data_IF_933662346023
#
_entry.id   IF_933662346023
#
_cell.length_a   1.000
_cell.length_b   1.000
_cell.length_c   1.000
_cell.angle_alpha   90.00
_cell.angle_beta   90.00
_cell.angle_gamma   90.00
#
_symmetry.space_group_name_H-M   'P 1'
#
loop_
_entity.id
_entity.type
_entity.pdbx_description
1 polymer ?
#
# COMPACT_ATOMS: atom_id res chain seq x y z
N UNK A 1 -23.14 23.67 26.43
CA UNK A 1 -21.78 22.41 25.85
C UNK A 1 -22.59 21.26 26.46
N UNK A 2 -22.72 20.29 25.69
CA UNK A 2 -22.59 18.73 26.18
C UNK A 2 -21.56 17.87 26.60
N UNK A 3 -21.23 17.61 27.12
CA UNK A 3 -20.14 17.04 28.52
C UNK A 3 -19.65 15.98 28.32
N UNK A 4 -19.26 14.87 27.79
CA UNK A 4 -19.34 13.35 28.75
C UNK A 4 -19.30 13.06 30.14
N UNK A 5 -20.14 12.62 31.13
CA UNK A 5 -19.95 12.89 32.13
C UNK A 5 -18.01 12.75 32.90
N UNK A 6 -17.64 12.97 34.12
CA UNK A 6 -16.38 12.56 34.67
C UNK A 6 -16.12 11.37 35.21
N UNK A 7 -17.61 10.45 35.32
CA UNK A 7 -17.71 9.12 36.10
C UNK A 7 -18.54 8.83 35.23
N UNK A 8 -18.33 7.83 34.12
CA UNK A 8 -19.34 7.08 33.14
C UNK A 8 -19.40 5.80 33.94
N UNK A 9 -21.22 5.64 34.06
CA UNK A 9 -21.62 4.18 34.10
C UNK A 9 -20.94 3.15 33.10
N UNK A 10 -21.43 1.81 33.85
CA UNK A 10 -21.15 1.09 32.93
C UNK A 10 -22.47 0.84 31.44
N UNK A 11 -22.89 1.36 31.28
CA UNK A 11 -24.22 1.47 30.54
C UNK A 11 -23.24 2.92 29.08
N UNK A 12 -22.61 3.92 29.90
CA UNK A 12 -22.27 4.61 29.22
C UNK A 12 -20.92 3.71 28.83
N UNK A 13 -20.03 3.15 29.51
CA UNK A 13 -18.85 2.26 28.76
C UNK A 13 -18.71 1.22 27.64
N UNK A 14 -20.16 0.83 28.20
CA UNK A 14 -20.93 -0.41 27.19
C UNK A 14 -21.12 0.13 25.94
N UNK A 15 -21.67 1.76 25.65
CA UNK A 15 -22.19 2.18 24.36
C UNK A 15 -20.86 2.79 24.07
N UNK A 16 -20.08 3.58 24.42
CA UNK A 16 -18.47 3.55 23.92
C UNK A 16 -18.22 2.70 23.21
N UNK A 17 -18.46 1.23 23.78
CA UNK A 17 -17.11 0.18 23.21
C UNK A 17 -18.22 -0.43 22.42
N UNK A 18 -19.33 -0.52 22.54
CA UNK A 18 -20.50 -1.23 21.57
C UNK A 18 -20.32 -0.09 19.47
N UNK A 19 -19.89 1.01 19.82
CA UNK A 19 -19.76 1.70 18.76
C UNK A 19 -18.38 2.13 18.23
N UNK A 20 -17.17 1.91 19.28
CA UNK A 20 -15.86 1.69 19.00
C UNK A 20 -16.08 0.10 18.04
N UNK A 21 -16.91 -1.04 18.43
CA UNK A 21 -16.62 -1.88 17.85
C UNK A 21 -17.29 -2.35 16.59
N UNK A 22 -18.65 -1.78 16.75
CA UNK A 22 -19.80 -1.40 15.37
C UNK A 22 -18.51 -0.72 14.07
N UNK A 23 -17.55 -0.17 14.25
CA UNK A 23 -17.18 1.01 13.54
C UNK A 23 -16.22 0.29 12.45
N UNK A 24 -16.34 0.78 11.58
CA UNK A 24 -15.20 0.14 10.19
C UNK A 24 -14.85 1.36 9.54
N UNK A 25 -13.37 1.53 8.89
CA UNK A 25 -12.56 2.41 8.29
C UNK A 25 -13.60 2.69 6.87
N UNK A 26 -13.90 1.52 6.35
CA UNK A 26 -14.45 1.30 5.19
C UNK A 26 -15.85 2.46 4.68
N UNK A 27 -16.33 2.71 5.79
CA UNK A 27 -17.78 2.99 5.79
C UNK A 27 -17.49 4.54 5.40
N UNK A 28 -16.30 5.55 5.91
CA UNK A 28 -16.00 6.96 5.26
C UNK A 28 -15.51 6.75 4.15
N UNK A 29 -14.68 5.37 3.66
CA UNK A 29 -13.96 6.00 2.10
C UNK A 29 -15.30 5.34 1.58
N UNK A 30 -16.52 4.61 1.78
CA UNK A 30 -17.73 4.57 1.31
C UNK A 30 -18.51 5.79 0.90
N UNK A 31 -18.45 6.29 2.47
CA UNK A 31 -19.37 7.86 2.01
C UNK A 31 -19.01 8.64 1.09
N UNK A 32 -17.56 8.71 1.17
CA UNK A 32 -16.86 10.03 0.00
C UNK A 32 -16.75 9.52 -1.21
N UNK A 33 -16.61 8.34 -1.45
CA UNK A 33 -17.42 7.73 -2.83
C UNK A 33 -18.62 8.00 -3.23
N UNK A 34 -19.94 7.67 -2.43
CA UNK A 34 -21.10 7.79 -2.56
C UNK A 34 -21.32 9.39 -2.93
N UNK A 35 -20.94 10.54 -2.13
CA UNK A 35 -21.34 11.81 -2.38
C UNK A 35 -20.30 12.12 -3.73
N UNK A 36 -19.41 11.53 -4.46
CA UNK A 36 -18.76 11.89 -5.63
C UNK A 36 -18.77 10.74 -6.83
N UNK A 37 -20.57 10.69 -7.12
CA UNK A 37 -20.97 10.00 -8.16
C UNK A 37 -19.40 9.96 -9.62
N UNK A 38 -19.16 10.74 -9.84
CA UNK A 38 -17.94 10.82 -11.05
C UNK A 38 -16.32 10.25 -10.49
N UNK A 39 -16.53 9.79 -8.68
CA UNK A 39 -15.09 9.57 -8.19
C UNK A 39 -14.92 8.40 -8.20
N UNK A 40 -14.72 7.39 -9.33
CA UNK A 40 -13.97 6.02 -9.38
C UNK A 40 -12.82 5.51 -8.36
N UNK A 41 -13.13 5.60 -7.40
CA UNK A 41 -12.19 4.95 -6.23
C UNK A 41 -12.31 3.47 -5.84
N UNK A 42 -11.96 2.60 -7.14
CA UNK A 42 -11.78 1.29 -6.56
C UNK A 42 -9.95 1.21 -5.58
N UNK A 43 -10.81 1.21 -4.17
CA UNK A 43 -9.35 0.57 -3.69
C UNK A 43 -8.31 -0.34 -3.84
N UNK A 44 -7.02 -0.21 -3.83
CA UNK A 44 -6.16 -1.54 -3.73
C UNK A 44 -6.49 -2.56 -2.59
N UNK A 45 -6.49 -3.79 -3.20
CA UNK A 45 -6.73 -4.75 -2.06
C UNK A 45 -5.67 -4.70 -0.77
N UNK A 46 -4.94 -4.07 -1.10
CA UNK A 46 -4.43 -3.99 0.36
C UNK A 46 -4.78 -2.72 1.47
N UNK A 47 -5.31 -1.76 0.27
CA UNK A 47 -5.62 0.00 0.81
C UNK A 47 -7.00 -0.92 1.74
N UNK A 48 -8.42 -1.92 0.38
CA UNK A 48 -8.79 -2.30 1.22
C UNK A 48 -8.87 -3.07 2.66
N UNK A 49 -8.09 -4.15 2.32
CA UNK A 49 -7.59 -4.72 4.27
C UNK A 49 -6.96 -4.12 4.65
N UNK A 50 -6.44 -3.11 4.65
CA UNK A 50 -5.85 -1.91 5.72
C UNK A 50 -7.31 -1.14 5.70
N UNK A 51 -8.06 -0.73 5.25
CA UNK A 51 -8.97 0.09 5.54
C UNK A 51 -10.06 -1.09 6.07
N UNK A 52 -10.05 -1.89 6.51
CA UNK A 52 -11.12 -3.16 6.92
C UNK A 52 -10.78 -3.38 8.59
N UNK A 53 -9.89 -2.57 9.01
CA UNK A 53 -9.04 -2.98 10.15
C UNK A 53 -9.72 -1.72 10.74
N UNK A 54 -10.59 -1.56 12.06
CA UNK A 54 -10.56 -0.56 12.82
C UNK A 54 -9.60 0.02 13.64
N UNK A 55 -8.68 -1.35 14.17
CA UNK A 55 -7.43 -0.27 14.39
C UNK A 55 -6.56 0.50 13.68
N UNK A 56 -6.33 0.05 12.26
CA UNK A 56 -5.82 1.06 11.25
C UNK A 56 -6.72 2.25 10.78
N UNK A 57 -7.91 2.02 10.93
CA UNK A 57 -8.68 3.39 11.04
C UNK A 57 -8.00 4.36 12.12
N UNK A 58 -8.17 4.11 13.32
CA UNK A 58 -7.70 4.50 14.64
C UNK A 58 -6.34 4.82 14.36
N UNK A 59 -5.71 3.77 13.73
CA UNK A 59 -3.86 4.23 13.87
C UNK A 59 -3.80 5.69 13.05
N UNK A 60 -4.50 5.44 11.62
CA UNK A 60 -4.51 6.80 10.74
C UNK A 60 -4.51 7.78 11.23
N UNK A 61 -5.64 8.37 12.18
CA UNK A 61 -6.01 9.64 13.12
C UNK A 61 -4.71 9.83 14.14
N UNK A 62 -4.21 8.87 14.31
CA UNK A 62 -3.35 9.28 15.96
C UNK A 62 -1.41 9.32 14.64
N UNK A 63 -1.24 8.13 13.77
CA UNK A 63 0.21 8.44 12.94
C UNK A 63 0.52 9.64 12.03
N UNK A 64 1.22 10.42 12.17
CA UNK A 64 1.60 11.72 11.43
C UNK A 64 1.63 11.33 10.09
N UNK A 65 1.01 11.99 9.06
CA UNK A 65 0.88 12.10 7.89
C UNK A 65 2.19 12.00 7.05
N UNK A 66 3.05 12.57 7.40
CA UNK A 66 4.28 12.78 6.77
C UNK A 66 5.80 12.05 7.71
N UNK A 67 6.48 11.42 7.08
CA UNK A 67 7.95 10.93 8.01
C UNK A 67 8.54 12.44 8.67
N UNK A 68 8.27 13.36 8.15
CA UNK A 68 8.79 14.37 8.76
C UNK A 68 7.96 15.39 9.81
N UNK A 69 6.61 14.38 10.29
CA UNK A 69 5.91 15.26 11.43
C UNK A 69 6.47 13.83 12.63
N UNK A 70 6.50 12.51 12.11
CA UNK A 70 7.18 12.06 13.24
C UNK A 70 8.72 12.39 13.52
N UNK A 71 8.59 12.29 15.14
CA UNK A 71 10.06 12.05 15.91
C UNK A 71 11.16 11.25 15.23
N UNK A 72 11.10 10.26 14.93
CA UNK A 72 11.84 9.08 14.48
C UNK A 72 12.20 9.05 12.78
N UNK A 73 11.29 10.30 11.56
CA UNK A 73 11.37 10.68 10.70
C UNK A 73 12.25 12.31 11.08
N UNK A 74 12.08 12.44 11.35
CA UNK A 74 12.61 13.84 11.76
C UNK A 74 14.11 13.47 12.17
N UNK A 75 14.21 12.19 13.15
CA UNK A 75 15.92 12.04 13.46
C UNK A 75 16.82 10.91 11.84
N UNK A 76 15.68 10.15 11.58
CA UNK A 76 16.63 9.74 10.40
C UNK A 76 16.46 10.69 9.32
N UNK A 77 15.67 11.58 8.87
CA UNK A 77 16.01 12.39 8.44
C UNK A 77 17.42 13.72 8.09
N UNK A 78 17.47 13.74 9.48
CA UNK A 78 18.73 14.81 10.02
C UNK A 78 20.27 13.96 9.63
N UNK A 79 19.85 13.19 9.24
CA UNK A 79 21.53 11.82 9.06
C UNK A 79 21.60 11.91 7.25
N UNK A 80 20.71 12.13 6.66
CA UNK A 80 20.72 12.25 5.03
C UNK A 80 21.24 13.57 4.58
N UNK A 81 21.48 13.69 3.33
CA UNK A 81 22.28 14.95 2.33
C UNK A 81 20.96 15.67 2.28
N UNK A 82 21.24 17.22 2.04
CA UNK A 82 19.51 18.08 2.46
C UNK A 82 18.45 17.92 1.49
N UNK A 83 19.15 17.61 0.42
CA UNK A 83 18.49 17.30 -0.77
C UNK A 83 17.52 16.04 -0.50
N UNK A 84 18.08 15.01 0.15
CA UNK A 84 17.51 13.59 0.52
C UNK A 84 16.79 13.83 1.66
N UNK A 85 17.05 14.79 2.62
CA UNK A 85 15.77 15.32 3.80
C UNK A 85 14.85 15.88 3.06
N UNK A 86 14.66 16.98 2.34
CA UNK A 86 13.65 17.15 1.86
C UNK A 86 12.43 16.02 1.34
N UNK A 87 13.06 15.39 0.29
CA UNK A 87 12.30 13.92 -0.28
C UNK A 87 11.87 12.95 0.86
N UNK A 88 12.67 12.64 2.34
CA UNK A 88 12.41 11.80 2.75
C UNK A 88 11.49 12.33 4.06
N UNK A 89 11.52 13.74 4.46
CA UNK A 89 10.32 14.30 5.39
C UNK A 89 8.76 14.51 4.47
N UNK A 90 9.13 14.53 3.15
CA UNK A 90 7.47 14.70 2.58
C UNK A 90 7.49 13.38 2.38
N UNK A 91 7.58 12.06 2.61
CA UNK A 91 7.11 10.65 2.25
C UNK A 91 6.28 10.44 3.22
N UNK A 92 4.58 10.18 2.67
CA UNK A 92 3.55 10.08 2.91
C UNK A 92 3.16 8.81 3.95
N UNK A 93 3.05 8.98 5.43
CA UNK A 93 2.89 7.62 6.40
C UNK A 93 1.58 6.96 5.88
N UNK A 94 0.51 7.51 5.50
CA UNK A 94 -0.84 7.22 5.61
C UNK A 94 -1.74 7.60 6.92
N UNK A 95 -0.82 8.64 7.95
CA UNK A 95 -2.03 8.98 8.64
C UNK A 95 -3.02 10.52 8.30
N UNK A 96 -3.78 10.76 8.51
CA UNK A 96 -4.83 11.59 8.10
C UNK A 96 -3.72 13.17 8.30
N UNK A 97 -4.17 13.89 7.42
CA UNK A 97 -3.58 15.42 7.32
C UNK A 97 -4.68 16.32 8.29
N UNK A 98 -4.44 17.05 8.76
CA UNK A 98 -5.13 18.11 9.73
C UNK A 98 -6.49 18.69 8.98
N UNK A 99 -6.07 18.59 7.60
CA UNK A 99 -7.71 18.89 6.87
C UNK A 99 -8.18 18.15 6.56
N UNK A 100 -7.98 16.69 6.58
CA UNK A 100 -9.04 15.14 6.50
C UNK A 100 -9.42 14.87 7.60
N UNK A 101 -8.82 14.86 8.86
CA UNK A 101 -9.69 14.96 10.01
C UNK A 101 -10.45 15.86 10.81
N UNK A 102 -9.61 17.37 9.90
CA UNK A 102 -10.99 18.23 9.89
C UNK A 102 -12.39 17.77 9.36
N UNK A 103 -11.98 17.84 8.21
CA UNK A 103 -13.14 17.63 7.15
C UNK A 103 -13.82 16.02 7.50
N UNK A 104 -13.83 14.92 8.02
CA UNK A 104 -13.77 13.96 8.96
C UNK A 104 -14.78 13.98 9.48
N UNK A 105 -14.52 14.82 10.80
CA UNK A 105 -15.03 15.27 11.58
C UNK A 105 -16.31 16.14 11.07
N UNK A 106 -16.11 17.33 10.64
CA UNK A 106 -17.15 17.88 10.06
C UNK A 106 -18.21 16.83 9.39
N UNK A 107 -17.97 15.71 8.46
CA UNK A 107 -18.57 15.14 7.52
C UNK A 107 -19.66 13.90 8.78
N UNK A 108 -18.59 13.70 9.82
CA UNK A 108 -19.96 12.85 11.10
C UNK A 108 -20.35 13.49 11.78
N UNK A 109 -19.84 14.85 11.87
CA UNK A 109 -21.01 16.00 12.36
C UNK A 109 -22.53 16.44 11.55
N UNK A 110 -22.57 15.97 10.41
CA UNK A 110 -23.78 16.47 9.37
C UNK A 110 -24.14 15.30 9.30
N UNK A 111 -23.61 13.62 9.19
CA UNK A 111 -24.33 12.53 8.84
C UNK A 111 -24.35 11.58 10.02
N UNK A 112 -25.67 11.61 10.55
CA UNK A 112 -25.75 10.20 11.63
C UNK A 112 -25.41 8.81 11.22
N UNK A 113 -25.73 8.57 10.15
CA UNK A 113 -25.51 7.12 9.66
C UNK A 113 -23.29 7.12 9.38
N UNK A 114 -22.69 8.10 8.90
CA UNK A 114 -21.79 7.76 9.01
C UNK A 114 -20.84 7.67 10.29
N UNK A 115 -21.73 8.83 10.71
CA UNK A 115 -21.06 9.04 12.65
C UNK A 115 -21.34 7.33 13.20
N UNK A 116 -22.14 6.83 13.00
CA UNK A 116 -22.80 5.55 13.46
C UNK A 116 -21.32 4.52 13.25
N UNK A 117 -21.51 4.42 11.98
CA UNK A 117 -20.93 3.75 11.32
C UNK A 117 -19.17 3.89 11.57
N UNK A 118 -19.00 4.92 11.65
CA UNK A 118 -17.28 4.90 11.73
C UNK A 118 -16.70 5.56 13.30
N UNK A 119 -14.96 5.73 13.67
CA UNK A 119 -15.33 5.71 14.85
C UNK A 119 -13.94 7.20 15.12
N UNK A 120 -14.03 8.88 15.50
CA UNK A 120 -13.12 9.72 15.74
C UNK A 120 -12.63 9.12 16.77
N UNK A 121 -11.12 9.24 17.27
CA UNK A 121 -10.30 8.68 18.57
C UNK A 121 -11.02 10.18 19.30
N UNK A 122 -11.39 9.72 20.65
CA UNK A 122 -11.18 10.38 21.88
C UNK A 122 -12.85 11.46 21.54
N UNK A 123 -13.59 10.60 20.59
CA UNK A 123 -14.73 11.37 20.67
C UNK A 123 -15.94 10.28 20.84
N UNK A 124 -16.72 10.40 21.85
CA UNK A 124 -18.10 9.29 21.93
C UNK A 124 -18.95 9.47 21.80
N UNK A 125 -20.50 8.65 21.87
CA UNK A 125 -21.42 8.78 21.32
C UNK A 125 -22.58 9.18 22.61
N UNK A 126 -23.72 10.23 22.43
CA UNK A 126 -24.46 11.20 23.87
C UNK A 126 -25.79 9.84 23.89
N UNK A 127 -26.49 9.74 24.28
CA UNK A 127 -27.27 9.38 25.41
C UNK A 127 -28.64 9.81 24.18
N UNK A 128 -28.49 11.17 24.19
CA UNK A 128 -29.41 11.75 23.53
C UNK A 128 -29.60 12.30 22.18
N UNK A 129 -28.18 11.46 21.46
CA UNK A 129 -27.59 11.73 20.26
C UNK A 129 -26.51 13.07 20.19
N UNK A 130 -25.64 12.69 18.93
CA UNK A 130 -24.27 13.23 18.76
C UNK A 130 -23.06 12.62 19.47
N UNK A 131 -22.10 13.43 19.42
CA UNK A 131 -20.78 12.97 20.21
C UNK A 131 -20.15 14.16 20.81
N UNK A 132 -19.13 13.88 21.48
CA UNK A 132 -18.64 14.50 22.46
C UNK A 132 -17.46 14.34 22.60
N UNK A 133 -16.26 15.69 22.90
CA UNK A 133 -14.56 15.18 22.77
C UNK A 133 -14.96 14.74 24.59
N UNK A 134 -13.72 13.69 24.52
CA UNK A 134 -13.60 13.30 26.09
C UNK A 134 -12.74 14.19 26.16
N UNK A 135 -12.74 14.87 27.45
CA UNK A 135 -11.84 15.35 28.50
C UNK A 135 -10.68 14.70 28.87
N UNK A 136 -9.30 15.22 29.16
CA UNK A 136 -7.92 14.53 29.56
C UNK A 136 -8.10 13.49 30.93
N UNK A 137 -9.23 13.57 31.89
CA UNK A 137 -9.56 12.91 32.88
C UNK A 137 -10.52 11.48 32.82
N UNK A 138 -10.94 11.50 30.88
CA UNK A 138 -12.20 10.25 30.87
C UNK A 138 -11.76 9.10 30.56
N UNK A 139 -10.31 8.40 31.31
CA UNK A 139 -9.81 7.39 31.05
C UNK A 139 -10.49 6.09 30.81
N UNK A 140 -11.43 5.99 31.31
CA UNK A 140 -12.54 4.82 31.45
C UNK A 140 -13.17 4.74 30.10
N UNK A 141 -13.36 5.46 29.17
CA UNK A 141 -14.12 5.70 28.73
C UNK A 141 -13.12 5.63 27.41
N UNK A 142 -12.29 6.24 27.11
CA UNK A 142 -11.36 6.17 26.24
C UNK A 142 -10.44 4.36 26.26
N UNK A 143 -10.27 3.89 26.99
CA UNK A 143 -10.28 2.50 27.67
C UNK A 143 -11.55 1.71 26.79
N UNK A 144 -12.75 2.02 27.04
CA UNK A 144 -13.56 1.24 26.92
C UNK A 144 -13.53 1.57 24.65
N UNK A 145 -13.62 2.61 24.45
CA UNK A 145 -13.19 2.69 23.04
C UNK A 145 -12.13 2.13 22.26
N UNK A 146 -10.61 2.06 23.17
CA UNK A 146 -10.03 0.96 22.56
C UNK A 146 -10.18 -0.54 22.75
N UNK A 147 -11.14 -0.72 23.63
CA UNK A 147 -11.49 -2.09 23.98
C UNK A 147 -12.36 -2.83 22.86
N UNK A 148 -13.28 -1.65 22.49
CA UNK A 148 -14.04 -2.02 21.08
C UNK A 148 -13.75 -2.49 20.09
N UNK A 149 -12.24 -0.92 19.69
CA UNK A 149 -11.50 -1.30 18.19
C UNK A 149 -10.71 -2.60 18.43
N UNK A 150 -10.32 -2.82 19.56
CA UNK A 150 -9.38 -4.44 19.39
C UNK A 150 -10.50 -5.56 18.82
N UNK A 151 -11.65 -5.39 20.38
CA UNK A 151 -12.57 -6.51 19.81
C UNK A 151 -12.89 -6.92 18.27
N UNK A 152 -13.42 -5.38 18.16
CA UNK A 152 -13.59 -5.99 16.14
C UNK A 152 -12.61 -6.41 15.36
N UNK A 153 -11.57 -5.48 15.84
CA UNK A 153 -10.26 -5.76 14.83
C UNK A 153 -9.59 -7.69 15.29
N UNK A 154 -10.45 -8.26 15.92
CA UNK A 154 -10.50 -9.40 16.76
C UNK A 154 -11.29 -10.24 15.86
N UNK A 155 -12.72 -9.63 15.83
CA UNK A 155 -13.96 -10.65 15.33
C UNK A 155 -13.69 -10.13 13.71
N UNK A 156 -13.06 -9.52 12.66
CA UNK A 156 -12.95 -8.74 11.82
C UNK A 156 -11.61 -9.71 11.29
N UNK A 157 -10.89 -10.52 11.77
CA UNK A 157 -9.61 -10.48 11.87
C UNK A 157 -8.45 -9.26 11.43
N UNK A 158 -8.70 -8.75 11.44
CA UNK A 158 -8.43 -7.50 10.52
C UNK A 158 -6.86 -7.34 11.11
N UNK A 159 -6.15 -7.58 12.47
CA UNK A 159 -5.10 -7.36 12.88
C UNK A 159 -4.03 -8.51 12.28
N UNK A 160 -4.76 -10.22 12.04
CA UNK A 160 -4.38 -11.38 11.23
C UNK A 160 -3.47 -11.18 9.83
N UNK A 161 -4.96 -10.31 9.17
CA UNK A 161 -4.72 -9.96 7.86
C UNK A 161 -3.51 -9.13 7.72
N UNK A 162 -3.46 -7.65 8.55
CA UNK A 162 -1.98 -6.89 8.18
C UNK A 162 -1.11 -7.32 8.90
N UNK A 163 -0.78 -8.53 10.28
CA UNK A 163 0.18 -9.04 10.92
C UNK A 163 0.79 -10.40 9.10
N UNK A 164 0.43 -10.85 8.81
CA UNK A 164 0.60 -11.87 7.07
C UNK A 164 1.06 -10.34 6.55
N UNK A 165 0.38 -9.40 6.32
CA UNK A 165 0.63 -8.14 5.08
C UNK A 165 2.13 -7.56 5.61
N UNK A 166 2.59 -6.87 7.01
CA UNK A 166 3.31 -7.11 7.58
C UNK A 166 4.57 -7.93 7.58
N UNK A 167 4.70 -9.30 7.58
CA UNK A 167 5.46 -10.22 7.61
C UNK A 167 5.80 -10.32 5.98
N UNK A 168 5.07 -9.91 5.28
CA UNK A 168 5.95 -9.73 3.40
C UNK A 168 6.18 -8.54 3.44
N UNK A 169 7.75 -8.24 3.20
CA UNK A 169 7.81 -6.93 2.80
C UNK A 169 7.62 -6.59 1.88
N UNK A 170 7.12 -7.22 1.24
CA UNK A 170 7.00 -7.58 -0.75
C UNK A 170 5.54 -6.24 -0.54
N UNK A 171 4.61 -6.58 0.38
CA UNK A 171 3.34 -6.15 0.10
C UNK A 171 3.59 -4.53 0.95
N UNK A 172 4.77 -4.36 1.83
CA UNK A 172 5.10 -3.02 2.35
C UNK A 172 5.88 -2.29 0.86
N UNK A 173 6.13 -2.83 0.05
CA UNK A 173 6.94 -2.14 -1.33
C UNK A 173 5.62 -2.05 -2.26
N UNK A 174 4.83 -3.00 -1.91
CA UNK A 174 3.66 -2.73 -2.93
C UNK A 174 2.79 -1.34 -2.72
N UNK A 175 2.25 -1.29 -1.10
CA UNK A 175 1.98 0.11 -0.59
C UNK A 175 3.02 1.31 -0.77
N UNK A 176 4.03 1.18 -0.63
CA UNK A 176 5.33 2.46 -0.99
C UNK A 176 4.88 2.81 -2.76
N UNK A 177 4.72 1.62 -3.10
CA UNK A 177 4.52 1.80 -4.80
C UNK A 177 3.12 2.52 -4.85
N UNK A 178 1.76 1.76 -4.64
CA UNK A 178 0.69 2.64 -4.56
C UNK A 178 0.80 4.29 -3.86
N UNK A 179 1.49 4.41 -3.05
CA UNK A 179 1.31 5.82 -2.41
C UNK A 179 2.20 7.00 -2.98
N UNK A 180 3.35 6.23 -4.00
CA UNK A 180 4.51 6.59 -5.09
C UNK A 180 3.46 7.52 -5.99
N UNK A 181 2.78 6.40 -6.39
CA UNK A 181 1.83 6.08 -7.83
C UNK A 181 1.24 7.68 -7.60
N UNK A 182 0.08 7.03 -6.26
CA UNK A 182 -1.15 8.59 -5.73
C UNK A 182 0.05 9.57 -5.70
N UNK A 183 0.68 9.94 -4.99
CA UNK A 183 1.42 11.07 -5.14
C UNK A 183 1.92 11.79 -6.55
N UNK A 184 2.57 11.18 -7.47
CA UNK A 184 2.77 11.38 -8.62
C UNK A 184 1.20 11.87 -9.15
N UNK A 185 -0.12 10.97 -9.05
CA UNK A 185 -1.25 11.50 -9.89
C UNK A 185 -1.17 12.49 -9.14
N UNK A 186 -1.74 12.69 -7.79
CA UNK A 186 -1.94 14.03 -7.23
C UNK A 186 -1.19 15.13 -7.75
N UNK A 187 -0.29 15.65 -7.81
CA UNK A 187 0.94 16.22 -8.24
C UNK A 187 0.50 17.37 -9.74
N UNK A 188 -0.05 15.47 -10.60
CA UNK A 188 -0.08 15.88 -11.74
C UNK A 188 -1.87 16.36 -12.33
N UNK A 189 -2.41 16.18 -11.20
CA UNK A 189 -3.65 16.36 -11.43
C UNK A 189 -4.30 17.25 -12.36
N UNK A 190 -3.90 18.60 -12.08
CA UNK A 190 -4.22 19.60 -13.50
C UNK A 190 -3.83 19.30 -14.73
N UNK A 191 -2.84 18.61 -14.68
CA UNK A 191 -2.63 18.21 -16.11
C UNK A 191 -3.15 17.31 -17.10
N UNK A 192 -3.69 16.26 -15.94
CA UNK A 192 -4.80 15.25 -16.83
C UNK A 192 -5.98 15.86 -16.64
N UNK A 193 -6.59 16.67 -15.60
CA UNK A 193 -8.28 17.39 -15.47
C UNK A 193 -8.78 15.86 -14.50
N UNK A 194 -7.98 15.18 -13.75
CA UNK A 194 -8.51 13.98 -13.24
C UNK A 194 -8.37 14.55 -11.52
N UNK A 195 -9.59 14.02 -11.11
CA UNK A 195 -9.80 14.89 -9.29
C UNK A 195 -8.29 14.15 -8.95
N UNK A 196 -8.05 14.82 -7.53
CA UNK A 196 -6.23 14.58 -7.27
C UNK A 196 -6.30 13.55 -6.46
N UNK A 197 -7.87 12.76 -5.77
CA UNK A 197 -8.26 11.27 -5.53
C UNK A 197 -8.76 10.24 -6.32
N UNK A 198 -8.58 11.09 -7.60
CA UNK A 198 -8.73 9.89 -8.45
C UNK A 198 -7.52 9.10 -9.14
N UNK A 199 -7.35 7.76 -9.21
CA UNK A 199 -6.33 7.16 -9.53
C UNK A 199 -6.01 7.02 -11.05
N UNK A 200 -5.07 7.43 -11.51
CA UNK A 200 -4.79 7.15 -13.00
C UNK A 200 -4.55 6.04 -13.61
N UNK A 201 -4.46 5.54 -12.79
CA UNK A 201 -4.62 3.86 -13.34
C UNK A 201 -5.95 3.30 -12.47
N UNK A 202 -7.15 3.34 -13.06
CA UNK A 202 -8.54 2.89 -12.59
C UNK A 202 -8.71 1.76 -11.92
N UNK A 203 -8.53 0.51 -13.52
CA UNK A 203 -8.36 -0.58 -13.27
C UNK A 203 -7.91 -1.11 -12.07
N UNK A 204 -8.05 -2.28 -10.98
CA UNK A 204 -7.06 -2.64 -10.17
C UNK A 204 -5.93 -3.58 -10.77
N UNK A 205 -6.47 -4.64 -11.46
CA UNK A 205 -5.56 -5.07 -11.92
C UNK A 205 -4.05 -4.34 -12.92
N UNK A 206 -4.42 -3.65 -13.52
CA UNK A 206 -3.40 -2.77 -14.11
C UNK A 206 -2.54 -1.84 -13.49
N UNK A 207 -3.30 -1.54 -12.30
CA UNK A 207 -2.11 -1.16 -10.73
C UNK A 207 -1.49 -2.26 -10.33
N UNK A 208 -1.83 -3.33 -10.11
CA UNK A 208 -0.88 -4.34 -9.51
C UNK A 208 -0.27 -4.95 -10.44
N UNK A 209 -0.30 -4.91 -11.55
CA UNK A 209 0.64 -4.82 -12.42
C UNK A 209 1.92 -3.80 -12.69
N UNK A 210 1.24 -2.86 -12.68
CA UNK A 210 2.57 -1.27 -12.13
C UNK A 210 3.19 -1.78 -10.88
N UNK A 211 2.53 -1.87 -10.01
CA UNK A 211 3.15 -2.59 -8.62
C UNK A 211 4.08 -3.86 -9.45
N UNK A 212 4.15 -4.66 -9.93
CA UNK A 212 4.74 -5.74 -10.04
C UNK A 212 6.22 -5.48 -10.04
N UNK A 213 6.95 -4.35 -10.38
CA UNK A 213 8.88 -4.17 -10.56
C UNK A 213 9.21 -3.99 -9.16
N UNK A 214 8.50 -3.31 -8.10
CA UNK A 214 8.81 -2.97 -6.83
C UNK A 214 8.61 -4.32 -5.81
N UNK A 215 7.66 -5.12 -6.29
CA UNK A 215 6.95 -6.25 -5.73
C UNK A 215 8.08 -7.47 -6.36
N UNK A 216 8.81 -7.51 -7.14
CA UNK A 216 9.71 -8.41 -7.60
C UNK A 216 10.92 -8.09 -6.89
N UNK A 217 11.27 -6.18 -6.84
CA UNK A 217 12.80 -6.24 -6.25
C UNK A 217 12.57 -6.39 -5.02
N UNK A 218 11.81 -6.50 -4.10
CA UNK A 218 11.40 -6.57 -2.80
C UNK A 218 11.45 -7.90 -2.72
N UNK A 219 11.02 -8.83 -3.44
CA UNK A 219 10.81 -10.65 -3.28
C UNK A 219 12.41 -11.16 -3.42
N UNK A 220 13.50 -10.57 -4.34
CA UNK A 220 14.45 -10.84 -4.96
C UNK A 220 15.37 -10.67 -3.60
N UNK A 221 14.86 -8.97 -3.37
CA UNK A 221 16.19 -8.32 -1.90
C UNK A 221 16.14 -9.38 -0.56
N UNK A 222 14.56 -9.92 -0.35
CA UNK A 222 14.63 -10.45 0.93
C UNK A 222 14.80 -12.17 0.73
N UNK A 223 15.25 -12.51 -0.32
CA UNK A 223 15.75 -13.83 -0.76
C UNK A 223 14.19 -14.93 -1.26
N UNK A 224 12.60 -14.09 -1.32
CA UNK A 224 11.92 -15.45 -1.32
C UNK A 224 12.15 -15.64 -2.24
N UNK A 225 12.40 -15.74 -3.58
CA UNK A 225 12.58 -16.29 -5.08
C UNK A 225 13.64 -17.69 -4.80
N UNK A 226 14.91 -16.98 -4.14
CA UNK A 226 15.95 -18.16 -4.08
C UNK A 226 16.92 -17.97 -2.54
N UNK A 227 17.44 -18.86 -2.33
CA UNK A 227 18.15 -18.72 -1.01
C UNK A 227 19.61 -18.04 -1.36
N UNK A 228 19.36 -17.20 0.03
CA UNK A 228 20.83 -16.26 0.34
C UNK A 228 22.04 -17.15 0.61
N UNK A 229 23.05 -16.22 0.00
CA UNK A 229 24.31 -17.46 0.42
C UNK A 229 24.26 -17.10 1.82
N UNK A 230 24.85 -18.26 2.57
CA UNK A 230 25.20 -18.12 3.74
C UNK A 230 23.76 -18.77 5.02
N UNK A 231 22.49 -18.88 4.38
CA UNK A 231 21.52 -19.34 4.61
C UNK A 231 21.38 -20.93 4.43
N UNK A 232 20.62 -21.45 4.98
CA UNK A 232 20.14 -22.43 4.64
C UNK A 232 18.85 -22.71 3.62
N UNK A 233 18.22 -23.89 2.89
CA UNK A 233 16.88 -23.86 2.31
C UNK A 233 16.37 -24.03 3.56
N UNK A 234 14.73 -23.60 3.33
CA UNK A 234 13.55 -23.84 4.18
C UNK A 234 13.25 -25.31 4.16
N UNK A 235 13.43 -26.20 3.45
CA UNK A 235 13.55 -27.33 3.36
C UNK A 235 14.56 -28.42 3.21
N UNK A 236 15.50 -28.27 3.91
CA UNK A 236 16.64 -28.65 3.53
C UNK A 236 16.82 -30.28 3.00
N UNK A 237 18.01 -30.32 2.35
CA UNK A 237 18.40 -31.66 2.61
C UNK A 237 19.44 -32.16 3.57
N UNK A 238 19.24 -33.47 3.65
CA UNK A 238 19.83 -34.00 4.87
C UNK A 238 21.51 -33.74 4.84
N UNK A 239 21.85 -34.04 3.45
CA UNK A 239 23.21 -34.35 3.14
C UNK A 239 23.40 -32.98 2.81
N UNK A 240 22.80 -32.11 2.83
CA UNK A 240 23.31 -30.65 2.13
C UNK A 240 22.23 -29.42 2.39
N UNK A 241 22.22 -29.06 3.69
CA UNK A 241 21.19 -28.16 4.09
C UNK A 241 20.87 -26.42 3.18
N UNK A 242 21.81 -26.65 2.43
CA UNK A 242 21.94 -25.76 1.57
C UNK A 242 21.48 -25.69 0.12
N UNK A 243 20.85 -27.20 -0.21
CA UNK A 243 19.70 -27.87 -1.42
C UNK A 243 18.69 -27.78 -0.68
N UNK A 244 17.25 -27.64 -1.47
CA UNK A 244 15.94 -28.07 -1.42
C UNK A 244 15.96 -29.60 -1.46
N UNK A 245 14.65 -30.48 -0.93
CA UNK A 245 14.36 -31.73 -1.10
C UNK A 245 13.21 -31.44 -2.04
N UNK A 246 12.50 -30.63 -2.56
CA UNK A 246 11.56 -29.96 -2.60
C UNK A 246 11.25 -28.52 -3.30
N UNK A 247 11.90 -28.11 -3.96
CA UNK A 247 11.68 -26.51 -4.92
C UNK A 247 10.32 -26.10 -5.23
N UNK A 248 9.45 -26.69 -5.23
CA UNK A 248 8.23 -26.06 -4.98
C UNK A 248 7.79 -25.84 -4.08
N UNK A 249 7.91 -26.82 -2.78
CA UNK A 249 7.78 -26.62 -1.16
C UNK A 249 8.50 -25.96 -1.28
N UNK A 250 9.35 -25.37 -1.11
CA UNK A 250 10.58 -24.07 -0.91
C UNK A 250 10.11 -22.90 -1.32
N UNK A 251 10.00 -22.77 -2.33
CA UNK A 251 9.15 -21.69 -2.74
C UNK A 251 7.91 -21.19 -2.15
N UNK A 252 6.80 -22.32 -1.80
CA UNK A 252 6.29 -21.94 -1.18
C UNK A 252 6.34 -21.60 0.53
N UNK A 253 7.35 -22.62 1.15
CA UNK A 253 7.60 -21.84 2.36
C UNK A 253 8.09 -20.16 2.45
N UNK A 254 9.07 -20.15 1.40
CA UNK A 254 9.36 -18.65 1.09
C UNK A 254 8.31 -17.50 0.88
N UNK A 255 7.66 -17.49 -0.01
CA UNK A 255 6.81 -16.82 -1.19
C UNK A 255 5.50 -16.70 -0.19
N UNK A 256 5.04 -17.86 0.41
CA UNK A 256 3.76 -17.77 1.29
C UNK A 256 3.87 -18.01 2.91
N UNK A 257 4.32 -18.87 3.24
CA UNK A 257 4.81 -18.68 4.42
C UNK A 257 5.72 -17.69 5.01
N UNK A 258 6.58 -17.24 4.25
CA UNK A 258 7.35 -15.79 4.68
C UNK A 258 8.65 -16.70 5.00
N UNK A 259 8.37 -17.85 5.41
CA UNK A 259 10.00 -18.40 5.96
C UNK A 259 11.06 -18.14 5.41
N UNK A 260 12.15 -17.74 5.84
CA UNK A 260 13.38 -17.83 5.44
C UNK A 260 14.19 -19.01 5.75
N UNK A 261 14.96 -19.70 5.45
CA UNK A 261 16.44 -20.65 5.85
C UNK A 261 16.78 -20.04 7.28
N UNK A 262 17.40 -20.86 7.96
CA UNK A 262 18.33 -19.95 9.33
C UNK A 262 19.35 -20.23 8.31
N UNK A 263 20.18 -19.06 9.41
CA UNK A 263 21.71 -19.16 9.05
C UNK A 263 22.68 -20.80 9.26
N UNK A 264 23.41 -20.76 7.89
CA UNK A 264 24.52 -22.19 7.99
C UNK A 264 25.34 -21.85 9.04
N UNK A 265 25.32 -23.21 10.12
CA UNK A 265 27.02 -23.26 10.60
C UNK A 265 28.35 -22.73 10.10
N UNK A 266 29.26 -21.80 10.93
CA UNK A 266 30.23 -20.96 10.29
C UNK A 266 30.96 -21.58 9.20
N UNK A 267 31.13 -23.14 9.26
CA UNK A 267 32.24 -23.96 8.69
C UNK A 267 31.39 -23.94 7.47
N UNK A 268 30.17 -24.14 7.62
CA UNK A 268 29.61 -24.22 6.00
C UNK A 268 29.26 -22.77 5.69
N UNK A 269 29.15 -21.80 5.79
CA UNK A 269 28.48 -20.57 6.15
C UNK A 269 29.56 -19.77 5.07
N UNK A 270 30.91 -20.20 5.64
CA UNK A 270 32.51 -19.42 5.27
C UNK A 270 33.25 -20.20 3.56
N UNK A 271 31.82 -21.37 3.36
CA UNK A 271 32.47 -21.92 2.10
C UNK A 271 31.66 -21.23 1.15
N UNK A 272 30.50 -20.35 1.22
CA UNK A 272 29.84 -19.55 0.42
C UNK A 272 30.42 -18.45 0.90
N UNK A 273 30.31 -17.84 2.00
CA UNK A 273 30.75 -16.53 2.22
C UNK A 273 32.52 -16.26 2.67
N UNK A 274 33.24 -16.67 1.82
CA UNK A 274 34.85 -16.71 2.87
C UNK A 274 35.19 -15.37 2.96
N UNK A 275 34.48 -14.18 2.62
CA UNK A 275 34.43 -12.69 2.56
C UNK A 275 33.94 -12.49 4.48
N UNK A 276 33.58 -13.08 5.12
CA UNK A 276 32.78 -12.72 6.84
C UNK A 276 33.93 -13.27 7.34
N UNK A 277 34.12 -13.31 7.87
CA UNK A 277 35.42 -13.49 9.05
C UNK A 277 33.70 -14.10 10.35
N UNK A 278 34.76 -14.85 11.36
CA UNK A 278 34.07 -15.71 12.51
C UNK A 278 33.49 -14.58 13.51
N UNK A 279 34.16 -13.84 13.67
CA UNK A 279 33.80 -12.48 14.44
C UNK A 279 32.69 -11.81 13.74
N UNK A 280 32.75 -11.70 12.96
CA UNK A 280 31.47 -11.07 12.06
C UNK A 280 30.19 -12.01 11.93
N UNK A 281 30.37 -12.92 11.72
CA UNK A 281 29.48 -13.81 11.29
C UNK A 281 28.60 -14.25 12.72
N UNK A 282 29.39 -14.42 14.03
CA UNK A 282 28.76 -14.19 15.52
C UNK A 282 28.17 -13.28 15.83
N UNK A 283 28.75 -11.75 15.55
CA UNK A 283 28.23 -10.82 15.52
C UNK A 283 26.92 -10.34 14.73
N UNK A 284 26.76 -11.11 13.78
CA UNK A 284 25.58 -10.83 13.05
C UNK A 284 24.37 -12.04 13.47
N UNK A 285 24.69 -13.37 13.96
CA UNK A 285 23.80 -13.76 14.45
C UNK A 285 23.85 -13.56 16.31
N UNK A 286 23.93 -12.61 16.69
CA UNK A 286 24.02 -12.28 18.15
C UNK A 286 22.76 -10.97 17.62
N UNK A 287 22.76 -10.30 16.72
CA UNK A 287 22.03 -9.04 15.97
C UNK A 287 21.06 -9.77 15.93
N UNK A 288 20.66 -11.23 14.87
CA UNK A 288 19.53 -11.88 14.63
C UNK A 288 18.65 -12.07 16.02
N UNK A 289 19.94 -12.73 16.80
CA UNK A 289 18.81 -13.26 17.99
C UNK A 289 19.06 -12.60 19.27
N UNK A 290 19.67 -11.36 19.84
CA UNK A 290 19.77 -10.49 20.49
C UNK A 290 18.72 -9.53 21.29
N UNK A 291 18.00 -9.17 20.15
CA UNK A 291 17.11 -8.17 20.45
C UNK A 291 15.57 -8.46 19.94
N UNK A 292 14.83 -8.38 21.09
CA UNK A 292 13.22 -8.67 20.46
C UNK A 292 12.61 -7.75 19.92
N UNK A 293 13.13 -6.37 19.52
CA UNK A 293 12.63 -5.35 18.59
C UNK A 293 11.89 -5.95 17.39
N UNK A 294 10.79 -6.22 17.14
CA UNK A 294 10.15 -6.24 15.68
C UNK A 294 10.79 -5.48 14.19
N UNK A 295 11.83 -4.26 14.41
CA UNK A 295 12.45 -3.31 13.78
C UNK A 295 14.08 -2.97 14.28
N UNK A 296 14.58 -3.41 13.39
CA UNK A 296 16.35 -3.44 13.80
C UNK A 296 16.91 -3.15 12.68
N UNK A 297 17.83 -2.25 12.63
CA UNK A 297 18.89 -1.72 11.71
C UNK A 297 20.25 -2.24 12.06
N UNK A 298 21.04 -2.71 10.98
CA UNK A 298 22.71 -2.86 11.74
C UNK A 298 23.53 -2.29 10.06
N UNK A 299 24.61 -1.63 10.55
CA UNK A 299 25.68 -1.30 9.37
C UNK A 299 26.20 -2.39 8.83
N UNK A 300 26.95 -3.36 9.83
CA UNK A 300 27.49 -4.26 9.96
C UNK A 300 27.08 -5.86 9.64
N UNK A 301 25.99 -5.89 9.06
CA UNK A 301 25.42 -7.25 8.16
C UNK A 301 26.33 -7.81 7.65
N UNK A 302 25.68 -8.96 7.06
CA UNK A 302 26.40 -9.88 6.20
C UNK A 302 26.01 -10.25 4.58
N UNK A 303 25.36 -8.85 4.70
CA UNK A 303 24.75 -8.13 3.30
C UNK A 303 25.73 -6.93 2.93
N UNK A 304 26.22 -6.58 4.14
CA UNK A 304 26.30 -5.36 4.74
C UNK A 304 25.32 -4.33 5.25
N UNK A 305 25.20 -2.93 5.02
CA UNK A 305 23.96 -2.63 5.87
C UNK A 305 22.64 -2.97 5.15
N UNK A 306 22.36 -3.25 6.84
CA UNK A 306 20.32 -3.91 6.72
C UNK A 306 19.24 -3.71 7.82
N UNK A 307 18.04 -3.86 7.11
CA UNK A 307 17.19 -3.42 8.23
C UNK A 307 16.71 -5.21 8.20
N UNK A 308 16.21 -5.40 9.79
CA UNK A 308 15.32 -6.80 9.93
C UNK A 308 13.99 -6.00 10.49
N UNK A 309 13.18 -6.99 9.39
CA UNK A 309 11.72 -6.50 9.88
C UNK A 309 10.81 -7.50 10.24
N UNK A 310 10.47 -7.83 11.56
CA UNK A 310 9.77 -8.67 11.75
C UNK A 310 10.42 -10.11 11.57
N UNK A 311 11.99 -10.17 11.72
CA UNK A 311 12.99 -11.47 11.75
C UNK A 311 13.27 -11.54 10.44
N UNK A 312 12.74 -10.97 9.18
CA UNK A 312 13.29 -10.97 7.89
C UNK A 312 14.06 -10.09 7.95
N UNK A 313 15.67 -10.14 6.96
CA UNK A 313 16.76 -9.17 7.12
C UNK A 313 16.15 -8.77 5.53
N UNK A 314 16.78 -7.25 5.72
CA UNK A 314 15.96 -6.80 4.27
C UNK A 314 17.82 -6.12 4.04
N UNK A 315 18.63 -6.59 3.32
CA UNK A 315 19.71 -5.83 2.71
C UNK A 315 19.63 -4.37 1.90
N UNK A 316 20.03 -3.67 2.07
CA UNK A 316 20.15 -1.92 2.04
C UNK A 316 20.39 -2.20 0.26
N UNK A 317 21.38 -2.53 -0.24
CA UNK A 317 21.90 -2.56 -1.65
C UNK A 317 20.89 -3.56 -2.27
N UNK A 318 20.63 -4.72 -2.13
CA UNK A 318 19.72 -5.99 -2.69
C UNK A 318 18.24 -5.19 -2.22
N UNK A 319 17.86 -5.02 -1.23
CA UNK A 319 16.62 -5.00 -0.99
C UNK A 319 15.85 -3.46 -1.08
N UNK A 320 16.21 -3.01 -0.16
CA UNK A 320 15.82 -1.29 0.07
C UNK A 320 16.05 -0.44 -1.30
N UNK A 321 17.11 -0.22 -1.34
CA UNK A 321 17.55 0.47 -2.54
C UNK A 321 16.94 0.51 -3.99
N UNK A 322 16.52 -1.03 -4.68
CA UNK A 322 16.19 -1.55 -5.68
C UNK A 322 14.34 -0.84 -5.17
N UNK A 323 13.95 -1.00 -4.15
CA UNK A 323 12.78 -1.05 -3.87
C UNK A 323 12.42 0.74 -4.14
N UNK A 324 12.80 1.16 -3.48
CA UNK A 324 12.94 2.94 -3.52
C UNK A 324 13.35 3.51 -5.11
N UNK A 325 14.07 2.92 -5.79
CA UNK A 325 14.31 3.16 -7.50
C UNK A 325 13.24 2.71 -7.91
N UNK A 326 12.75 1.22 -7.76
CA UNK A 326 11.25 1.25 -8.00
C UNK A 326 10.04 2.43 -8.05
N UNK A 327 10.25 2.35 -6.42
CA UNK A 327 8.57 3.50 -6.19
C UNK A 327 9.08 4.83 -6.74
N UNK A 328 10.68 5.34 -7.17
CA UNK A 328 11.14 6.55 -8.25
C UNK A 328 10.94 6.52 -9.63
N UNK A 329 10.87 5.02 -10.03
CA UNK A 329 10.76 4.88 -11.44
C UNK A 329 9.31 4.78 -11.80
N UNK A 330 8.73 4.66 -10.66
CA UNK A 330 7.11 4.37 -11.00
C UNK A 330 6.94 6.07 -10.72
N UNK A 331 6.83 6.71 -10.05
CA UNK A 331 6.66 8.08 -10.05
C UNK A 331 7.01 8.78 -11.19
N UNK A 332 8.08 8.60 -11.98
CA UNK A 332 8.33 9.41 -12.99
C UNK A 332 7.77 8.34 -14.34
N UNK A 333 7.02 7.49 -14.17
CA UNK A 333 6.84 6.72 -15.10
C UNK A 333 5.09 7.82 -15.19
N UNK A 334 4.46 7.48 -13.96
CA UNK A 334 3.12 8.27 -14.25
C UNK A 334 3.34 9.52 -14.72
N UNK A 335 4.22 10.20 -14.02
CA UNK A 335 4.24 11.14 -14.22
C UNK A 335 4.48 11.69 -16.62
N UNK A 336 5.51 10.93 -16.56
CA UNK A 336 5.51 10.77 -18.13
C UNK A 336 4.63 9.90 -18.83
N UNK A 337 3.79 9.11 -18.64
CA UNK A 337 2.48 8.65 -18.60
C UNK A 337 1.37 9.76 -18.93
N UNK A 338 1.72 10.24 -17.92
CA UNK A 338 0.50 11.48 -18.19
C UNK A 338 0.38 12.33 -19.47
N UNK A 339 2.30 12.59 -19.21
CA UNK A 339 2.34 13.67 -20.61
C UNK A 339 2.01 13.52 -21.73
N UNK A 340 2.18 11.55 -22.07
CA UNK A 340 2.14 11.20 -23.46
C UNK A 340 0.66 11.45 -23.33
N UNK A 341 -0.45 10.76 -22.35
CA UNK A 341 -1.63 10.69 -22.35
C UNK A 341 -2.11 12.20 -23.04
N UNK A 342 -2.62 12.77 -22.38
CA UNK A 342 -2.47 14.62 -22.60
C UNK A 342 -2.29 15.17 -23.83
N UNK A 343 -0.84 14.66 -24.47
CA UNK A 343 -0.31 14.61 -26.09
C UNK A 343 -0.10 16.42 -26.49
N UNK A 344 0.15 16.47 -27.13
CA UNK A 344 0.30 18.26 -27.78
C UNK A 344 -0.81 18.78 -27.52
N UNK A 345 -0.93 20.10 -27.43
CA UNK A 345 -1.98 21.01 -26.90
C UNK A 345 -3.27 20.23 -26.05
N UNK A 346 -3.23 19.68 -25.53
CA UNK A 346 -4.33 19.08 -24.05
C UNK A 346 -5.44 19.07 -24.74
N UNK A 347 -5.39 18.59 -26.06
CA UNK A 347 -6.45 17.64 -26.12
C UNK A 347 -6.65 16.05 -26.49
N UNK A 348 -5.71 15.36 -25.78
CA UNK A 348 -5.34 14.22 -25.49
C UNK A 348 -6.45 13.34 -25.44
N UNK A 349 -5.73 11.83 -24.70
CA UNK A 349 -6.78 10.71 -24.28
C UNK A 349 -7.63 11.33 -22.84
N UNK A 350 -7.37 12.10 -22.15
CA UNK A 350 -8.05 12.67 -21.32
C UNK A 350 -9.36 13.30 -21.19
N UNK A 351 -9.16 14.21 -22.37
CA UNK A 351 -10.16 15.16 -22.94
C UNK A 351 -11.04 14.34 -23.56
N UNK A 352 -10.68 13.54 -24.56
CA UNK A 352 -11.27 12.60 -24.94
C UNK A 352 -11.69 11.72 -24.30
N UNK A 353 -11.52 10.98 -23.20
CA UNK A 353 -12.35 10.17 -22.33
C UNK A 353 -13.14 10.98 -21.82
N UNK A 354 -13.34 12.34 -20.78
CA UNK A 354 -13.88 12.97 -20.23
C UNK A 354 -15.49 13.00 -21.19
N UNK A 355 -15.28 13.17 -22.13
CA UNK A 355 -16.10 13.67 -23.30
C UNK A 355 -17.01 12.59 -23.63
N UNK A 356 -16.45 11.43 -23.94
CA UNK A 356 -16.74 10.26 -24.01
C UNK A 356 -17.94 9.93 -22.81
N UNK A 357 -16.81 10.23 -21.63
CA UNK A 357 -18.05 9.93 -20.31
C UNK A 357 -19.19 10.87 -20.17
N UNK A 358 -18.76 12.08 -20.58
CA UNK A 358 -20.26 13.10 -20.68
C UNK A 358 -21.73 12.29 -21.78
N UNK A 359 -20.74 12.20 -22.80
CA UNK A 359 -22.13 11.25 -23.83
C UNK A 359 -22.59 10.03 -23.64
N UNK A 360 -21.80 9.27 -22.38
CA UNK A 360 -22.58 7.85 -22.34
C UNK A 360 -23.50 8.51 -20.97
N UNK A 361 -23.09 9.20 -20.11
CA UNK A 361 -24.18 10.01 -19.10
C UNK A 361 -25.43 10.53 -19.78
N UNK A 362 -25.50 11.49 -20.77
CA UNK A 362 -26.36 12.29 -21.19
C UNK A 362 -26.99 10.70 -21.86
N UNK A 363 -26.50 9.84 -23.13
CA UNK A 363 -27.42 8.85 -23.49
C UNK A 363 -28.10 8.19 -22.34
N UNK A 364 -27.29 7.66 -21.48
CA UNK A 364 -27.93 6.78 -20.10
C UNK A 364 -28.95 7.77 -19.46
N UNK A 365 -28.94 9.13 -19.27
CA UNK A 365 -30.03 9.86 -18.81
C UNK A 365 -31.27 9.75 -19.45
N UNK A 366 -31.00 9.97 -20.75
CA UNK A 366 -31.98 10.19 -22.03
C UNK A 366 -32.78 8.69 -21.74
N UNK A 367 -31.99 7.24 -22.27
CA UNK A 367 -32.79 6.37 -22.10
C UNK A 367 -33.67 6.10 -21.06
N UNK A 368 -32.99 6.73 -19.96
CA UNK A 368 -34.22 6.29 -18.45
C UNK A 368 -35.26 6.96 -18.81
N UNK A 369 -35.79 7.85 -19.73
CA UNK A 369 -36.78 8.69 -20.06
C UNK A 369 -37.57 7.77 -21.13
N UNK A 370 -39.07 7.59 -20.60
CA UNK A 370 -39.60 6.69 -21.02
C UNK A 370 -40.20 7.25 -22.71
N UNK A 371 -40.26 8.87 -22.95
CA UNK A 371 -40.38 9.75 -24.37
C UNK A 371 -39.18 9.25 -25.09
N UNK A 372 -38.00 9.06 -24.55
CA UNK A 372 -36.54 9.33 -25.22
C UNK A 372 -36.87 8.40 -26.42
N UNK A 373 -35.62 8.48 -27.80
CA UNK A 373 -35.65 7.73 -28.86
C UNK A 373 -34.52 6.60 -28.94
N UNK A 374 -33.66 6.97 -27.63
CA UNK A 374 -32.19 6.70 -27.52
C UNK A 374 -32.59 5.27 -27.13
N UNK A 375 -31.97 4.07 -28.01
CA UNK A 375 -31.83 2.82 -27.53
C UNK A 375 -30.87 2.02 -26.52
N UNK A 376 -30.95 0.73 -25.94
CA UNK A 376 -29.94 0.58 -25.36
C UNK A 376 -28.54 0.02 -26.06
N UNK A 377 -28.63 -0.11 -27.10
CA UNK A 377 -27.62 -0.50 -27.50
C UNK A 377 -27.23 0.94 -27.96
N UNK A 378 -27.64 2.12 -28.08
CA UNK A 378 -26.47 3.56 -28.19
C UNK A 378 -26.14 3.46 -27.14
N UNK A 379 -26.92 3.09 -25.77
CA UNK A 379 -26.20 3.47 -24.15
C UNK A 379 -24.59 2.29 -24.33
N UNK A 380 -25.02 1.71 -24.44
CA UNK A 380 -23.71 0.49 -24.63
C UNK A 380 -22.54 0.85 -25.49
N UNK A 381 -22.90 0.90 -26.73
CA UNK A 381 -21.67 1.23 -27.79
C UNK A 381 -21.49 2.54 -27.14
N UNK A 382 -21.65 3.75 -26.63
CA UNK A 382 -21.18 5.15 -25.80
C UNK A 382 -19.79 4.69 -24.68
N UNK A 383 -20.51 3.76 -23.77
CA UNK A 383 -19.98 2.99 -22.79
C UNK A 383 -18.63 2.24 -23.33
N UNK A 384 -18.93 1.74 -24.06
CA UNK A 384 -17.66 0.84 -24.83
C UNK A 384 -16.57 1.63 -25.40
N UNK A 385 -17.33 2.81 -26.01
CA UNK A 385 -16.28 3.48 -26.70
C UNK A 385 -15.45 4.44 -25.80
N UNK A 386 -16.23 4.88 -24.19
CA UNK A 386 -15.62 5.04 -23.15
C UNK A 386 -14.58 4.58 -22.50
N UNK A 387 -14.85 3.30 -22.10
CA UNK A 387 -14.47 2.12 -22.10
C UNK A 387 -12.73 1.75 -22.38
N UNK A 388 -13.04 1.30 -23.74
CA UNK A 388 -11.87 1.24 -24.46
C UNK A 388 -10.89 3.03 -24.53
N UNK A 389 -11.23 3.92 -24.69
CA UNK A 389 -10.22 5.01 -24.20
C UNK A 389 -9.57 5.16 -23.03
N UNK A 390 -10.56 5.09 -21.98
CA UNK A 390 -9.78 4.50 -20.61
C UNK A 390 -8.00 3.73 -20.74
N UNK A 391 -9.37 2.63 -21.17
CA UNK A 391 -7.48 1.43 -21.28
C UNK A 391 -6.21 1.86 -22.25
N UNK A 392 -7.28 2.71 -23.07
CA UNK A 392 -6.04 3.08 -24.08
C UNK A 392 -4.97 4.41 -22.83
N UNK A 393 -5.07 4.84 -22.06
CA UNK A 393 -5.06 5.87 -21.80
C UNK A 393 -4.30 5.12 -20.16
N UNK A 394 -5.19 4.21 -19.59
CA UNK A 394 -4.28 3.28 -18.63
C UNK A 394 -3.15 2.74 -19.48
N UNK A 395 -3.25 2.02 -20.55
CA UNK A 395 -2.12 1.14 -21.17
C UNK A 395 -0.99 2.16 -21.12
N UNK A 396 -1.03 3.09 -21.54
CA UNK A 396 -0.15 4.47 -21.91
C UNK A 396 0.46 4.60 -20.64
N UNK A 397 -0.24 4.59 -19.67
CA UNK A 397 0.17 4.98 -18.01
C UNK A 397 1.34 4.06 -17.97
N UNK A 398 0.36 2.67 -17.65
CA UNK A 398 1.33 1.27 -17.16
C UNK A 398 2.39 1.22 -17.98
N UNK A 399 2.38 0.77 -19.34
CA UNK A 399 3.36 1.35 -20.13
C UNK A 399 4.70 2.03 -19.94
N UNK A 400 4.75 3.15 -19.59
CA UNK A 400 5.35 4.66 -18.64
C UNK A 400 5.80 3.93 -17.46
N UNK A 401 4.79 3.08 -16.33
CA UNK A 401 5.62 3.21 -15.34
C UNK A 401 6.23 1.83 -15.40
N UNK A 402 5.94 1.01 -16.12
CA UNK A 402 6.69 -0.46 -15.97
C UNK A 402 8.14 -0.45 -16.39
N UNK A 403 8.45 0.95 -17.56
CA UNK A 403 9.54 0.97 -18.04
C UNK A 403 10.24 1.72 -17.49
N UNK A 404 9.92 2.87 -16.55
CA UNK A 404 10.51 3.71 -15.97
C UNK A 404 10.81 2.83 -14.65
N UNK A 405 9.97 1.97 -13.51
CA UNK A 405 10.37 1.33 -12.97
C UNK A 405 11.51 0.59 -13.24
N UNK A 406 11.10 -0.38 -13.72
CA UNK A 406 11.84 -1.79 -14.05
C UNK A 406 13.52 -1.10 -14.62
N UNK A 407 13.81 -0.02 -15.50
CA UNK A 407 14.74 0.49 -15.99
C UNK A 407 15.42 0.79 -14.57
N UNK A 408 14.84 1.48 -13.85
CA UNK A 408 15.76 2.34 -12.39
C UNK A 408 15.86 0.88 -11.60
N UNK A 409 15.24 0.08 -11.43
CA UNK A 409 15.45 -1.20 -10.59
C UNK A 409 16.45 -1.91 -11.40
N UNK A 410 16.93 -1.90 -12.85
CA UNK A 410 17.84 -3.36 -12.97
C UNK A 410 18.85 -2.20 -13.22
N UNK A 411 18.90 -0.94 -13.08
CA UNK A 411 19.99 0.12 -13.02
C UNK A 411 20.75 -0.18 -11.36
N UNK A 412 19.84 -0.12 -10.71
CA UNK A 412 19.91 -0.52 -9.13
C UNK A 412 20.83 -1.54 -8.92
N UNK A 413 20.09 -2.84 -8.97
CA UNK A 413 20.87 -4.39 -8.90
C UNK A 413 20.57 -5.35 -9.90
N UNK A 414 19.50 -5.06 -11.00
CA UNK A 414 18.67 -6.72 -11.17
C UNK A 414 18.60 -6.80 -12.81
N UNK A 415 20.14 -7.46 -13.50
CA UNK A 415 20.25 -7.29 -14.93
C UNK A 415 19.34 -8.62 -15.49
N UNK A 416 19.02 -8.18 -16.26
CA UNK A 416 18.47 -9.24 -17.71
C UNK A 416 16.84 -10.03 -17.54
N UNK A 417 16.95 -10.91 -16.54
CA UNK A 417 15.70 -12.30 -16.73
C UNK A 417 14.12 -11.59 -16.65
N UNK A 418 14.18 -10.71 -15.04
CA UNK A 418 12.59 -10.02 -14.61
C UNK A 418 11.95 -8.93 -16.08
N UNK A 419 13.47 -8.67 -16.93
CA UNK A 419 12.49 -7.17 -17.93
C UNK A 419 12.35 -8.34 -19.11
N UNK A 420 12.71 -9.48 -19.29
CA UNK A 420 12.40 -10.13 -20.25
C UNK A 420 10.73 -10.71 -20.47
N UNK A 421 10.97 -11.15 -18.93
CA UNK A 421 9.61 -12.12 -18.59
C UNK A 421 8.58 -11.18 -18.38
N UNK A 422 8.79 -9.96 -17.96
CA UNK A 422 7.53 -8.79 -18.22
C UNK A 422 7.04 -8.02 -19.77
N UNK A 423 8.54 -8.49 -20.77
CA UNK A 423 7.99 -7.71 -21.99
C UNK A 423 7.34 -9.14 -22.45
N UNK A 424 7.75 -10.09 -22.42
CA UNK A 424 6.80 -11.37 -22.71
C UNK A 424 5.18 -11.56 -22.54
N UNK A 425 5.07 -11.25 -21.43
CA UNK A 425 3.97 -11.04 -20.94
C UNK A 425 3.36 -9.49 -21.21
N UNK A 426 3.62 -8.60 -21.30
CA UNK A 426 2.97 -7.37 -21.82
C UNK A 426 2.58 -7.39 -23.26
N UNK A 427 3.50 -8.52 -24.26
CA UNK A 427 3.51 -8.46 -26.11
C UNK A 427 2.07 -9.36 -26.18
N UNK A 428 1.39 -9.82 -25.19
CA UNK A 428 0.14 -10.72 -25.31
C UNK A 428 0.78 -12.25 -26.15
N UNK A 429 0.22 -13.12 -26.00
CA UNK A 429 0.18 -14.78 -26.95
C UNK A 429 1.09 -14.55 -27.81
N UNK A 430 2.71 -14.81 -28.59
CA UNK A 430 2.41 -15.08 -29.97
C UNK A 430 1.25 -15.51 -30.92
N UNK A 431 1.24 -15.72 -31.82
CA UNK A 431 0.41 -16.52 -32.70
C UNK A 431 0.74 -17.76 -32.90
N UNK A 432 0.18 -18.82 -32.34
CA UNK A 432 0.49 -20.46 -32.29
C UNK A 432 0.37 -20.23 -33.98
N UNK A 433 1.16 -20.68 -34.34
CA UNK A 433 1.38 -21.21 -35.66
C UNK A 433 0.73 -23.01 -35.99
N UNK A 434 -0.04 -22.88 -36.31
CA UNK A 434 -0.93 -24.15 -36.53
C UNK A 434 0.21 -25.40 -37.06
N UNK A 435 0.22 -26.26 -36.43
CA UNK A 435 1.08 -27.15 -37.46
C UNK A 435 0.29 -28.07 -38.57
#
# INVERSE_FOLDING_TARGET
MLSFPTEPTWNDLKAVAEQAFRSSGRAYDQYVQGKNPNLQLENSPVADMVTSSPLTALAKQVLPNKVGDAEIGRLISSVLPEELQRRARNIELGGMTADEKRLYSELRADDPELRRNTLELGKVPLAEGGEVELGPGNYRAKAAQAAGVLGADLATDGMRNIWWFLNAPQAVAQVAMFQGMRQAAKTNAAVSGLDPREPVLRNRSVRMAAAAPAWIAASMGIGNFMRQPGYKATLPDQDDPTQTTNMAGELANRYFLGRSGSLLPYDEFVKERPDVSRSEYNAYKNYLFSNKSPIKGTMDGISGPEVNFMGKSIPLATGIIPIAASVAGARRGIKRGIEKVVGPEGKGGYVKEKRLLEEYQNLKSKGNDPKSDVSDAQVADALNLYRDQQKMNENTVLKSVIANSAGMTTGAALSGYVLESMRRALKGKAPEYED
#
